data_IF_916854898420
#
_entry.id   IF_916854898420
#
_cell.length_a   1.000
_cell.length_b   1.000
_cell.length_c   1.000
_cell.angle_alpha   90.00
_cell.angle_beta   90.00
_cell.angle_gamma   90.00
#
_symmetry.space_group_name_H-M   'P 1'
#
loop_
_entity.id
_entity.type
_entity.pdbx_description
1 polymer ?
#
# COMPACT_ATOMS: atom_id res chain seq x y z
N UNK A 1 9.46 9.61 10.54
CA UNK A 1 9.05 8.13 9.74
C UNK A 1 8.25 6.91 10.31
N UNK A 2 7.17 6.06 9.61
CA UNK A 2 6.41 5.20 10.57
C UNK A 2 7.57 4.11 11.15
N UNK A 3 8.54 3.97 10.42
CA UNK A 3 9.76 3.23 10.92
C UNK A 3 10.06 2.83 12.79
N UNK A 4 9.46 4.24 13.39
CA UNK A 4 10.16 4.47 14.18
C UNK A 4 8.68 4.06 15.24
N UNK A 5 7.79 3.16 14.59
CA UNK A 5 6.98 2.74 15.39
C UNK A 5 6.63 1.28 14.85
N UNK A 6 6.83 0.67 13.80
CA UNK A 6 7.29 -0.09 13.24
C UNK A 6 8.35 -0.75 12.54
N UNK A 7 9.04 -1.34 13.52
CA UNK A 7 10.31 -1.99 12.91
C UNK A 7 10.90 -2.93 11.23
N UNK A 8 11.56 -2.63 10.83
CA UNK A 8 11.78 -3.87 8.96
C UNK A 8 11.27 -5.31 9.75
N UNK A 9 12.02 -5.58 11.07
CA UNK A 9 11.45 -7.00 11.61
C UNK A 9 10.54 -7.33 11.46
N UNK A 10 9.83 -6.57 12.71
CA UNK A 10 8.15 -7.01 12.55
C UNK A 10 7.33 -7.01 11.14
N UNK A 11 7.74 -6.83 10.45
CA UNK A 11 6.93 -6.26 9.23
C UNK A 11 7.49 -7.79 8.11
N UNK A 12 8.49 -7.71 8.01
CA UNK A 12 9.41 -8.86 7.82
C UNK A 12 8.90 -10.27 7.83
N UNK A 13 9.05 -10.31 9.53
CA UNK A 13 7.98 -11.75 10.10
C UNK A 13 6.62 -11.53 9.52
N UNK A 14 5.68 -10.40 10.10
CA UNK A 14 4.63 -10.26 9.28
C UNK A 14 3.96 -10.75 8.45
N UNK A 15 4.41 -9.77 7.36
CA UNK A 15 3.70 -10.04 5.93
C UNK A 15 2.88 -10.04 5.41
N UNK A 16 1.87 -9.70 5.83
CA UNK A 16 0.44 -9.37 6.27
C UNK A 16 -0.23 -8.48 4.52
N UNK A 17 0.65 -6.96 5.36
CA UNK A 17 0.29 -6.41 3.86
C UNK A 17 1.16 -6.41 2.61
N UNK A 18 1.69 -7.62 2.76
CA UNK A 18 1.92 -8.07 1.34
C UNK A 18 1.69 -9.24 0.72
N UNK A 19 0.56 -9.81 0.96
CA UNK A 19 -0.26 -10.88 0.73
C UNK A 19 -1.95 -10.31 0.62
N UNK A 20 -2.56 -10.64 -0.95
CA UNK A 20 -3.41 -9.97 -1.00
C UNK A 20 -4.74 -11.37 -1.32
N UNK A 21 -6.10 -11.35 -0.78
CA UNK A 21 -7.34 -11.89 -1.00
C UNK A 21 -7.86 -11.20 -2.25
N UNK A 22 -8.76 -11.74 -3.31
CA UNK A 22 -9.08 -11.19 -4.44
C UNK A 22 -10.15 -9.70 -3.68
N UNK A 23 -10.69 -9.78 -2.58
CA UNK A 23 -11.12 -8.38 -2.11
C UNK A 23 -10.32 -7.76 -1.62
N UNK A 24 -9.19 -7.86 -1.47
CA UNK A 24 -8.16 -6.92 -0.74
C UNK A 24 -7.38 -6.21 -2.01
N UNK A 25 -7.53 -6.60 -3.44
CA UNK A 25 -6.52 -6.28 -4.53
C UNK A 25 -6.56 -4.93 -4.47
N UNK A 26 -8.05 -4.38 -3.92
CA UNK A 26 -7.92 -2.72 -3.96
C UNK A 26 -7.09 -2.10 -3.27
N UNK A 27 -6.11 -3.31 -1.95
CA UNK A 27 -5.03 -2.27 -1.34
C UNK A 27 -3.69 -2.31 -1.79
N UNK A 28 -3.12 -3.24 -3.21
CA UNK A 28 -2.20 -3.35 -4.07
C UNK A 28 -1.59 -1.92 -4.04
N UNK A 29 -0.13 -2.00 -3.70
CA UNK A 29 -0.12 -0.42 -4.08
C UNK A 29 0.40 -0.09 -5.10
N UNK A 30 0.15 1.16 -5.24
CA UNK A 30 0.46 2.07 -6.89
C UNK A 30 1.72 2.41 -6.91
N UNK A 31 2.18 2.39 -8.49
CA UNK A 31 3.36 2.48 -8.45
C UNK A 31 3.34 4.03 -9.47
N UNK A 32 4.27 4.81 -9.61
CA UNK A 32 4.85 5.50 -10.86
C UNK A 32 5.35 5.15 -11.85
N UNK A 33 4.98 5.41 -12.66
CA UNK A 33 5.64 5.06 -13.88
C UNK A 33 7.21 4.30 -14.10
N UNK A 34 8.11 5.24 -13.62
CA UNK A 34 9.22 5.20 -13.44
C UNK A 34 9.53 3.80 -12.92
N UNK A 35 9.08 3.69 -11.73
CA UNK A 35 9.02 2.50 -10.94
C UNK A 35 8.67 1.34 -11.66
N UNK A 36 7.35 1.38 -11.88
CA UNK A 36 6.86 0.29 -12.54
C UNK A 36 7.23 -0.34 -13.72
N UNK A 37 8.14 0.68 -14.75
CA UNK A 37 9.38 0.29 -15.71
C UNK A 37 10.57 -0.24 -15.16
N UNK A 38 11.12 0.17 -14.73
CA UNK A 38 12.29 -0.57 -13.69
C UNK A 38 12.24 -1.41 -13.29
N UNK A 39 11.07 -1.79 -12.62
CA UNK A 39 10.66 -3.09 -12.11
C UNK A 39 9.86 -4.34 -12.71
N UNK A 40 9.69 -4.05 -14.17
CA UNK A 40 9.62 -4.98 -14.85
C UNK A 40 10.91 -5.56 -15.84
N UNK A 41 12.08 -5.22 -15.45
CA UNK A 41 13.49 -5.45 -15.67
C UNK A 41 14.12 -6.58 -14.57
N UNK A 42 14.75 -7.77 -14.63
CA UNK A 42 14.37 -8.63 -13.90
C UNK A 42 16.01 -8.26 -13.07
N UNK A 43 15.40 -7.84 -11.41
CA UNK A 43 16.24 -7.70 -10.70
C UNK A 43 17.47 -8.54 -9.78
N UNK A 44 18.26 -8.21 -9.06
CA UNK A 44 19.37 -9.16 -8.66
C UNK A 44 18.68 -10.68 -7.94
N UNK A 45 17.78 -10.81 -7.90
CA UNK A 45 16.87 -11.71 -7.16
C UNK A 45 16.37 -12.22 -8.27
N UNK A 46 16.56 -12.06 -9.56
CA UNK A 46 15.71 -13.01 -10.56
C UNK A 46 14.28 -12.87 -10.40
N UNK A 47 13.73 -11.31 -9.77
CA UNK A 47 12.10 -11.30 -10.01
C UNK A 47 11.75 -9.95 -10.62
N UNK A 48 10.82 -10.52 -11.71
CA UNK A 48 10.10 -9.37 -12.34
C UNK A 48 8.91 -8.97 -11.96
N UNK A 49 8.84 -8.06 -12.11
CA UNK A 49 6.79 -7.20 -11.53
C UNK A 49 6.25 -7.50 -12.81
N UNK A 50 5.26 -7.93 -12.98
CA UNK A 50 4.16 -7.54 -14.03
C UNK A 50 2.96 -6.32 -13.42
N UNK A 51 3.01 -5.68 -14.60
CA UNK A 51 1.84 -4.28 -13.92
C UNK A 51 1.31 -4.39 -15.28
N UNK A 52 -0.08 -3.47 -14.78
CA UNK A 52 -1.41 -3.06 -15.62
C UNK A 52 -1.51 -1.24 -15.33
N UNK A 53 -2.06 -0.22 -16.47
CA UNK A 53 -2.31 0.62 -15.78
C UNK A 53 -3.57 0.76 -14.56
N UNK A 54 -3.15 1.62 -13.29
CA UNK A 54 -4.52 1.09 -12.55
C UNK A 54 -5.61 2.05 -13.22
N UNK A 55 -6.11 2.66 -14.13
CA UNK A 55 -7.32 3.07 -14.78
C UNK A 55 -8.02 1.72 -15.41
N UNK A 56 -7.37 0.81 -15.66
CA UNK A 56 -8.51 -0.29 -16.08
C UNK A 56 -9.04 -1.43 -15.02
N UNK A 57 -10.66 -0.83 -14.72
CA UNK A 57 -11.24 -1.41 -13.78
C UNK A 57 -11.19 -0.26 -12.58
N UNK A 58 -10.95 0.59 -12.40
CA UNK A 58 -10.89 1.12 -11.04
C UNK A 58 -12.19 1.98 -10.45
N UNK A 59 -12.91 1.52 -10.03
CA UNK A 59 -14.35 2.19 -8.68
C UNK A 59 -13.60 3.52 -8.23
N UNK A 60 -12.51 3.62 -8.16
CA UNK A 60 -12.40 4.92 -7.40
C UNK A 60 -11.70 5.95 -8.25
N UNK A 61 -12.76 7.18 -8.38
CA UNK A 61 -12.10 8.66 -9.02
C UNK A 61 -11.36 9.25 -8.94
N UNK A 62 -10.15 8.54 -8.38
CA UNK A 62 -8.97 9.53 -7.59
C UNK A 62 -7.80 8.13 -8.30
N UNK A 63 -8.30 6.81 -8.45
CA UNK A 63 -7.43 6.04 -9.51
C UNK A 63 -7.26 6.78 -10.88
N UNK A 64 -6.15 7.64 -10.95
CA UNK A 64 -5.83 8.26 -12.26
C UNK A 64 -5.01 7.78 -13.02
N UNK A 65 -4.94 8.13 -14.26
CA UNK A 65 -3.99 8.64 -15.10
C UNK A 65 -2.50 8.61 -14.81
N UNK A 66 -1.46 7.38 -15.36
CA UNK A 66 0.19 7.52 -14.93
C UNK A 66 0.01 6.67 -13.50
N UNK A 67 -0.64 5.69 -12.73
CA UNK A 67 -0.20 5.38 -11.72
C UNK A 67 -0.15 3.56 -12.85
N UNK A 68 0.55 2.48 -11.72
CA UNK A 68 0.39 1.18 -12.29
C UNK A 68 0.68 0.40 -11.30
N UNK A 69 -0.21 -0.71 -11.13
CA UNK A 69 -1.07 -1.86 -10.31
C UNK A 69 0.35 -3.22 -9.99
N UNK A 70 0.04 -3.92 -9.10
CA UNK A 70 1.06 -5.45 -9.60
C UNK A 70 -0.77 -5.74 -10.07
N UNK A 71 -0.25 -6.81 -11.15
CA UNK A 71 -0.75 -7.96 -11.71
C UNK A 71 -0.75 -9.12 -11.09
N UNK A 72 -1.69 -9.42 -9.86
CA UNK A 72 -2.14 -10.55 -9.05
C UNK A 72 -2.67 -11.73 -9.10
N UNK A 73 -3.51 -11.26 -10.21
CA UNK A 73 -5.24 -11.95 -10.39
C UNK A 73 -4.84 -13.30 -10.56
N UNK A 74 -3.53 -13.53 -11.48
CA UNK A 74 -2.98 -14.75 -12.16
C UNK A 74 -2.97 -15.43 -11.36
N UNK A 75 -2.54 -15.32 -10.19
CA UNK A 75 -1.52 -16.08 -9.22
C UNK A 75 -2.33 -16.64 -8.16
N UNK A 76 -3.88 -16.74 -8.41
CA UNK A 76 -4.71 -17.29 -7.66
C UNK A 76 -4.76 -18.61 -8.24
N UNK A 77 -5.09 -19.98 -7.71
CA UNK A 77 -5.06 -21.20 -8.11
C UNK A 77 -6.08 -22.01 -7.55
N UNK A 78 -7.21 -21.47 -6.90
CA UNK A 78 -8.56 -21.84 -6.34
C UNK A 78 -9.79 -20.73 -6.63
N UNK A 79 -10.83 -21.28 -6.35
CA UNK A 79 -11.74 -20.34 -5.89
C UNK A 79 -12.33 -20.41 -4.84
N UNK A 80 -11.11 -20.20 -3.45
CA UNK A 80 -11.10 -20.22 -2.47
C UNK A 80 -11.14 -18.73 -2.46
N UNK A 81 -12.37 -17.59 -1.72
CA UNK A 81 -12.14 -16.52 -1.34
C UNK A 81 -11.45 -16.04 -0.36
N UNK A 82 -10.53 -16.46 0.27
CA UNK A 82 -9.84 -16.71 1.59
C UNK A 82 -8.31 -17.44 0.76
N UNK A 83 -8.24 -17.53 -0.40
CA UNK A 83 -6.88 -18.22 -0.90
C UNK A 83 -6.10 -16.01 -1.12
N UNK A 84 -4.94 -16.73 -0.28
CA UNK A 84 -3.90 -15.29 -0.59
C UNK A 84 -2.68 -15.59 -1.31
N UNK A 85 -2.42 -14.57 -2.45
CA UNK A 85 -1.33 -14.57 -3.26
C UNK A 85 -0.72 -13.54 -2.70
N UNK A 86 0.91 -13.80 -2.61
CA UNK A 86 1.98 -12.91 -2.45
C UNK A 86 2.54 -12.05 -2.93
N UNK A 87 2.60 -10.65 -2.43
CA UNK A 87 3.02 -9.64 -3.61
C UNK A 87 4.40 -10.13 -4.60
N UNK A 88 4.12 -9.86 -5.21
CA UNK A 88 5.64 -10.33 -6.33
C UNK A 88 6.97 -10.45 -5.77
N UNK A 89 7.46 -9.16 -5.16
CA UNK A 89 8.53 -8.24 -4.56
C UNK A 89 8.34 -8.83 -2.84
N UNK A 90 8.08 -9.66 -2.59
CA UNK A 90 7.97 -10.63 -1.27
C UNK A 90 8.65 -11.82 -1.08
N UNK A 91 10.04 -11.99 -0.84
CA UNK A 91 10.75 -13.11 -0.40
C UNK A 91 10.24 -13.54 0.85
N UNK A 92 10.15 -15.16 1.14
CA UNK A 92 9.63 -15.59 1.88
C UNK A 92 10.86 -15.19 3.71
N UNK A 93 11.95 -15.54 3.01
CA UNK A 93 13.05 -15.35 4.11
C UNK A 93 13.64 -13.70 4.13
N UNK A 94 13.04 -13.39 3.47
CA UNK A 94 14.07 -11.57 3.76
C UNK A 94 12.80 -10.50 3.65
N UNK A 95 11.59 -10.63 3.44
CA UNK A 95 10.79 -9.92 3.35
C UNK A 95 10.43 -9.15 2.34
N UNK A 96 10.13 -8.23 1.69
CA UNK A 96 10.22 -6.85 1.05
C UNK A 96 11.60 -6.94 0.13
N UNK A 97 11.84 -7.25 -1.20
CA UNK A 97 13.08 -7.01 -1.84
C UNK A 97 13.33 -5.76 -2.53
N UNK A 98 12.55 -4.64 -2.44
CA UNK A 98 12.35 -3.83 -3.05
C UNK A 98 13.28 -2.92 -2.33
N UNK A 99 14.32 -2.29 -2.95
CA UNK A 99 14.67 -1.05 -2.15
C UNK A 99 14.01 0.17 -1.32
N UNK A 100 14.17 1.00 -0.85
CA UNK A 100 13.59 2.16 -0.24
C UNK A 100 13.03 3.35 -1.54
N UNK A 101 14.05 3.55 -2.54
CA UNK A 101 14.05 4.05 -3.45
C UNK A 101 13.01 3.52 -4.28
N UNK A 102 12.54 2.17 -4.89
CA UNK A 102 11.98 1.72 -5.36
C UNK A 102 10.58 1.04 -5.07
N UNK A 103 10.38 1.81 -3.60
CA UNK A 103 9.22 0.97 -2.49
C UNK A 103 7.80 2.18 -3.01
N UNK A 104 6.51 1.45 -3.39
CA UNK A 104 5.46 2.81 -3.33
C UNK A 104 4.88 3.45 -2.45
N UNK A 105 4.89 4.72 -2.58
CA UNK A 105 4.44 5.47 -1.11
C UNK A 105 3.72 4.84 -0.74
N UNK A 106 2.63 4.10 -0.93
CA UNK A 106 1.77 3.35 -0.16
C UNK A 106 1.96 2.75 0.79
N UNK A 107 3.22 1.68 0.39
CA UNK A 107 3.61 0.22 1.06
C UNK A 107 4.52 1.34 2.36
N UNK A 108 5.22 2.51 2.24
CA UNK A 108 6.37 3.35 3.09
C UNK A 108 5.03 3.75 4.24
N UNK A 109 3.83 4.18 4.13
CA UNK A 109 3.05 4.50 4.72
C UNK A 109 1.71 3.48 5.65
N UNK A 110 1.69 2.81 4.96
CA UNK A 110 1.05 1.41 5.68
C UNK A 110 1.08 1.37 7.12
N UNK A 111 0.34 1.59 7.65
CA UNK A 111 -1.16 0.98 7.36
C UNK A 111 -1.26 2.33 7.30
N UNK A 112 -1.37 3.23 7.64
CA UNK A 112 -2.05 4.77 6.78
C UNK A 112 -2.14 4.45 5.79
N UNK A 113 -3.39 5.45 5.36
CA UNK A 113 -4.61 5.66 3.90
C UNK A 113 -4.45 7.35 3.89
N UNK A 114 -3.98 8.01 2.68
CA UNK A 114 -5.14 9.09 2.14
C UNK A 114 -6.16 8.79 1.69
N UNK A 115 -7.79 9.04 1.88
CA UNK A 115 -8.93 9.03 1.46
C UNK A 115 -9.91 10.01 1.48
N UNK A 116 -10.51 9.52 0.44
CA UNK A 116 -11.66 11.24 0.15
C UNK A 116 -12.90 10.36 0.94
N UNK A 117 -13.20 11.60 1.95
CA UNK A 117 -14.25 11.32 2.72
C UNK A 117 -15.18 12.21 2.42
N UNK A 118 -15.73 11.76 1.52
CA UNK A 118 -17.27 13.09 0.90
C UNK A 118 -16.66 14.61 0.31
N UNK A 119 -15.44 14.38 0.17
CA UNK A 119 -14.58 15.77 -1.00
C UNK A 119 -13.35 15.91 0.34
N UNK A 120 -13.27 15.95 1.55
CA UNK A 120 -12.54 15.83 2.05
C UNK A 120 -11.47 15.43 2.40
N UNK A 121 -10.18 15.36 2.08
CA UNK A 121 -9.18 14.35 2.31
C UNK A 121 -8.58 14.21 4.06
N UNK A 122 -8.90 12.93 4.25
CA UNK A 122 -8.67 12.34 5.47
C UNK A 122 -7.18 11.18 5.73
N UNK A 123 -6.29 11.07 6.60
CA UNK A 123 -5.75 10.40 6.73
C UNK A 123 -6.41 8.98 7.84
N UNK A 124 -6.58 8.31 7.04
CA UNK A 124 -7.57 7.03 8.16
C UNK A 124 -6.09 5.76 8.32
N UNK A 125 -6.33 4.93 9.48
CA UNK A 125 -5.70 3.68 9.59
C UNK A 125 -6.62 2.67 8.85
N UNK A 126 -5.70 2.02 8.61
CA UNK A 126 -6.01 0.64 7.85
C UNK A 126 -6.49 -0.96 9.23
N UNK A 127 -7.68 -0.66 9.28
CA UNK A 127 -7.90 -1.72 11.02
C UNK A 127 -7.37 -3.01 10.81
N UNK A 128 -6.93 -3.17 10.03
CA UNK A 128 -6.40 -4.64 9.56
C UNK A 128 -4.97 -4.78 9.85
N UNK A 129 -4.00 -4.01 10.36
CA UNK A 129 -2.60 -4.43 10.33
C UNK A 129 -2.29 -5.04 11.96
N UNK A 130 -2.25 -6.32 11.89
CA UNK A 130 -1.80 -7.28 13.10
C UNK A 130 -1.11 -6.67 14.09
N UNK A 131 0.22 -5.37 13.71
CA UNK A 131 0.75 -4.74 14.65
C UNK A 131 0.56 -3.64 15.20
N UNK A 132 -0.43 -3.41 14.53
CA UNK A 132 -0.70 -1.53 14.68
C UNK A 132 -2.52 -1.70 15.91
N UNK A 133 -3.36 -3.18 15.20
CA UNK A 133 -4.25 -3.15 15.07
C UNK A 133 -5.50 -1.93 14.88
N UNK A 134 -6.38 -2.27 15.11
CA UNK A 134 -8.02 -1.16 14.50
C UNK A 134 -8.11 -0.20 14.81
N UNK A 135 -7.47 0.36 16.30
CA UNK A 135 -7.34 1.58 17.11
C UNK A 135 -6.04 2.42 17.00
N UNK A 136 -5.68 3.17 16.71
CA UNK A 136 -4.69 4.26 16.61
C UNK A 136 -4.02 4.37 17.73
N UNK A 137 -3.06 4.20 18.34
CA UNK A 137 -2.16 4.46 19.73
C UNK A 137 -1.56 5.96 19.55
N UNK A 138 -1.30 6.28 20.89
CA UNK A 138 -0.96 7.71 21.16
C UNK A 138 -0.03 7.97 20.17
N UNK A 139 1.11 7.08 20.14
CA UNK A 139 2.74 7.35 19.17
C UNK A 139 2.03 7.18 17.89
N UNK A 140 1.62 6.51 17.18
CA UNK A 140 0.83 6.37 15.48
C UNK A 140 -0.40 8.00 15.55
N UNK A 141 -0.74 8.42 16.51
CA UNK A 141 -1.41 9.97 16.63
C UNK A 141 -0.27 10.79 16.52
N UNK A 142 0.31 11.03 17.36
CA UNK A 142 1.37 11.61 17.70
C UNK A 142 2.34 11.94 16.75
N UNK A 143 3.01 10.86 15.89
CA UNK A 143 3.45 10.70 14.84
C UNK A 143 2.95 11.67 13.68
N UNK A 144 1.58 11.15 12.89
CA UNK A 144 1.16 11.73 12.12
C UNK A 144 0.53 12.96 12.33
N UNK A 145 0.47 13.82 13.32
CA UNK A 145 0.12 14.96 13.48
C UNK A 145 1.62 15.96 13.81
N UNK A 146 2.57 15.02 14.29
CA UNK A 146 3.85 15.57 14.49
C UNK A 146 4.51 15.90 12.90
N UNK A 147 4.07 15.66 11.41
CA UNK A 147 4.50 16.13 10.16
C UNK A 147 4.47 15.23 9.44
N UNK A 148 4.26 13.74 9.78
CA UNK A 148 4.16 12.80 8.87
C UNK A 148 2.79 13.07 7.57
N UNK A 149 1.95 13.48 8.75
CA UNK A 149 0.57 14.13 8.05
C UNK A 149 0.60 14.96 7.05
N UNK A 150 1.67 15.87 6.88
CA UNK A 150 1.67 16.61 6.05
C UNK A 150 2.04 16.08 5.20
N UNK A 151 3.50 15.58 5.14
CA UNK A 151 4.14 14.95 4.25
C UNK A 151 3.10 13.75 3.30
N UNK A 152 2.29 13.13 3.73
CA UNK A 152 1.23 12.73 3.04
C UNK A 152 -0.01 13.21 2.01
N UNK A 153 -0.12 14.50 2.96
CA UNK A 153 -1.40 15.11 1.81
C UNK A 153 -0.30 16.06 0.53
N UNK A 154 1.14 16.82 0.85
CA UNK A 154 1.74 17.02 -0.01
C UNK A 154 2.41 16.34 -0.84
N UNK A 155 2.69 14.65 -0.70
CA UNK A 155 2.63 13.53 -1.86
C UNK A 155 1.17 13.38 -2.94
N UNK A 156 0.26 13.38 -2.06
CA UNK A 156 -1.07 13.23 -2.42
C UNK A 156 -1.49 14.60 -3.73
N UNK A 157 -1.20 15.65 -3.21
CA UNK A 157 -1.43 16.92 -4.37
C UNK A 157 -0.45 16.54 -5.34
N UNK A 158 0.71 15.64 -5.48
CA UNK A 158 1.54 15.64 -7.10
C UNK A 158 1.20 14.19 -7.36
N UNK A 159 0.23 13.34 -7.00
CA UNK A 159 0.49 11.78 -6.91
C UNK A 159 -1.64 11.51 -6.36
N UNK A 160 -2.07 12.18 -6.99
CA UNK A 160 -3.82 11.99 -6.61
C UNK A 160 -3.65 10.65 -6.71
N UNK A 161 -3.23 9.54 -7.48
CA UNK A 161 -3.98 8.39 -7.51
C UNK A 161 -3.28 7.48 -6.23
N UNK A 162 -2.88 7.78 -4.89
CA UNK A 162 -2.62 7.50 -3.74
C UNK A 162 -4.08 7.47 -2.54
N UNK A 163 -4.60 8.39 -3.24
CA UNK A 163 -6.45 8.57 -2.62
C UNK A 163 -7.24 7.66 -3.23
N UNK A 164 -7.36 7.23 -1.78
CA UNK A 164 -8.55 6.25 -1.83
C UNK A 164 -10.08 6.91 -1.41
N UNK A 165 -11.12 6.44 -1.79
CA UNK A 165 -12.61 6.16 -1.49
C UNK A 165 -12.51 5.73 0.28
N UNK A 166 -12.82 6.87 1.03
CA UNK A 166 -13.52 6.34 2.14
C UNK A 166 -13.91 5.41 2.74
N UNK A 167 -13.51 4.68 3.49
CA UNK A 167 -14.28 3.05 3.93
C UNK A 167 -14.35 3.10 4.99
N UNK A 168 -15.66 3.01 5.48
CA UNK A 168 -16.40 3.39 6.97
C UNK A 168 -15.97 2.27 7.72
N UNK A 169 -15.81 2.82 9.01
CA UNK A 169 -15.06 1.75 9.88
C UNK A 169 -13.42 2.54 10.00
N UNK A 170 -12.39 2.65 9.22
CA UNK A 170 -11.15 3.16 9.35
C UNK A 170 -11.48 4.43 9.73
N UNK A 171 -10.54 3.96 11.09
CA UNK A 171 -10.74 5.41 12.23
C UNK A 171 -9.18 6.98 11.58
N UNK A 172 -10.36 7.42 11.58
CA UNK A 172 -9.89 8.64 11.22
C UNK A 172 -8.51 9.39 12.30
N UNK A 173 -7.52 10.00 11.78
CA UNK A 173 -6.35 10.38 12.29
C UNK A 173 -6.36 11.53 12.27
N UNK A 174 -6.54 12.06 10.42
CA UNK A 174 -6.40 13.42 10.24
C UNK A 174 -6.99 13.67 9.69
#
# INVERSE_FOLDING_TARGET
MLSSILSKNTCAACKFCCSFRRQSLWETPLFPPEIAEKLQKTNKYGVTGKFAPASDGARDAHESQNAYRLVLENNYRTDDPEEEVPCTFLDPERGCILKPEDKPFDCSIWPLRIMDKGGKLVIALTPTCPSIGATPDKALVDLVQGGLGEQIFEYAKTHPYIVKEYREGFPVIM
#
